data_IF_295959500128
#
_entry.id   IF_295959500128
#
_cell.length_a   1.000
_cell.length_b   1.000
_cell.length_c   1.000
_cell.angle_alpha   90.00
_cell.angle_beta   90.00
_cell.angle_gamma   90.00
#
_symmetry.space_group_name_H-M   'P 1'
#
loop_
_entity.id
_entity.type
_entity.pdbx_description
1 polymer ?
#
# COMPACT_ATOMS: atom_id res chain seq x y z
N UNK A 1 40.23 46.18 -15.95
CA UNK A 1 40.34 44.47 -15.04
C UNK A 1 38.81 44.02 -15.90
N UNK A 2 37.56 44.96 -15.84
CA UNK A 2 36.27 44.38 -16.13
C UNK A 2 35.93 43.87 -17.68
N UNK A 3 36.48 44.19 -18.31
CA UNK A 3 36.54 43.33 -19.49
C UNK A 3 36.60 41.97 -19.63
N UNK A 4 37.82 41.76 -19.12
CA UNK A 4 37.89 40.57 -18.90
C UNK A 4 37.13 39.23 -17.83
N UNK A 5 36.34 40.09 -16.59
CA UNK A 5 35.87 39.54 -15.86
C UNK A 5 34.20 38.89 -16.73
N UNK A 6 33.47 40.03 -17.54
CA UNK A 6 32.86 39.86 -18.50
C UNK A 6 32.97 38.48 -19.24
N UNK A 7 33.80 37.87 -20.25
CA UNK A 7 34.23 37.02 -20.82
C UNK A 7 33.75 35.97 -19.59
N UNK A 8 34.39 35.79 -18.69
CA UNK A 8 34.19 35.08 -17.68
C UNK A 8 32.86 34.54 -16.87
N UNK A 9 31.69 35.24 -16.98
CA UNK A 9 30.30 35.22 -16.26
C UNK A 9 29.93 34.73 -17.95
N UNK A 10 30.25 35.46 -19.03
CA UNK A 10 29.45 35.04 -20.46
C UNK A 10 29.70 33.49 -20.09
N UNK A 11 30.53 32.71 -20.39
CA UNK A 11 31.09 31.44 -20.45
C UNK A 11 30.87 30.72 -19.52
N UNK A 12 30.49 31.08 -17.77
CA UNK A 12 30.13 30.48 -16.97
C UNK A 12 28.94 30.41 -17.35
N UNK A 13 27.72 31.28 -17.64
CA UNK A 13 26.32 31.47 -17.84
C UNK A 13 25.90 30.85 -19.54
N UNK A 14 26.94 30.35 -20.38
CA UNK A 14 26.89 29.86 -21.43
C UNK A 14 26.80 28.15 -21.15
N UNK A 15 28.51 27.87 -20.24
CA UNK A 15 28.52 26.62 -19.64
C UNK A 15 26.86 25.54 -19.19
N UNK A 16 26.67 26.89 -17.73
CA UNK A 16 25.55 26.42 -17.09
C UNK A 16 24.14 26.29 -18.04
N UNK A 17 23.72 26.92 -18.90
CA UNK A 17 22.89 26.20 -19.93
C UNK A 17 22.83 25.25 -20.87
N UNK A 18 24.31 25.01 -21.25
CA UNK A 18 24.73 23.55 -22.00
C UNK A 18 24.93 22.42 -20.96
N UNK A 19 25.20 22.64 -20.21
CA UNK A 19 24.99 21.72 -18.99
C UNK A 19 23.57 21.37 -18.37
N UNK A 20 22.84 22.11 -18.49
CA UNK A 20 21.14 22.01 -17.96
C UNK A 20 20.41 21.13 -19.02
N UNK A 21 20.75 21.59 -20.42
CA UNK A 21 20.72 21.03 -21.34
C UNK A 21 21.01 19.34 -21.58
N UNK A 22 22.06 19.23 -20.94
CA UNK A 22 22.76 17.93 -21.23
C UNK A 22 21.90 16.99 -20.13
N UNK A 23 22.11 17.61 -18.57
CA UNK A 23 21.26 16.90 -17.92
C UNK A 23 20.07 16.61 -18.22
N UNK A 24 19.18 17.79 -18.82
CA UNK A 24 17.73 17.06 -19.36
C UNK A 24 17.80 15.57 -20.32
N UNK A 25 18.46 16.20 -21.21
CA UNK A 25 18.86 14.90 -22.67
C UNK A 25 19.04 13.64 -22.13
N UNK A 26 19.98 13.67 -20.90
CA UNK A 26 20.48 12.07 -19.96
C UNK A 26 19.49 11.73 -18.80
N UNK A 27 18.63 12.12 -18.94
CA UNK A 27 17.26 11.72 -17.50
C UNK A 27 17.58 12.23 -16.68
N UNK A 28 18.71 12.81 -15.89
CA UNK A 28 19.52 12.36 -14.66
C UNK A 28 18.54 12.92 -14.05
N UNK A 29 17.26 13.58 -14.11
CA UNK A 29 16.59 14.22 -12.92
C UNK A 29 15.44 13.40 -12.98
N UNK A 30 15.71 12.25 -13.48
CA UNK A 30 14.39 11.13 -13.25
C UNK A 30 14.57 10.29 -11.98
N UNK A 31 14.54 10.80 -10.86
CA UNK A 31 14.51 9.92 -9.57
C UNK A 31 13.34 8.58 -9.96
N UNK A 32 13.64 7.66 -9.90
CA UNK A 32 13.20 6.50 -10.09
C UNK A 32 12.46 6.10 -8.74
N UNK A 33 11.14 6.13 -8.66
CA UNK A 33 10.23 5.82 -7.27
C UNK A 33 10.46 4.64 -6.73
N UNK A 34 11.39 4.20 -6.24
CA UNK A 34 11.97 3.24 -5.14
C UNK A 34 10.22 2.27 -5.61
N UNK A 35 10.13 1.37 -6.20
CA UNK A 35 8.92 0.16 -6.28
C UNK A 35 9.19 -0.69 -4.85
N UNK A 36 8.21 -0.10 -3.97
CA UNK A 36 7.96 -1.29 -2.63
C UNK A 36 7.91 -2.57 -3.06
N UNK A 37 8.55 -3.61 -2.76
CA UNK A 37 8.63 -4.55 -2.70
C UNK A 37 7.42 -5.11 -1.78
N UNK A 38 5.84 -5.12 -2.24
CA UNK A 38 4.67 -6.12 -2.03
C UNK A 38 5.14 -7.58 -1.49
N UNK A 39 5.48 -8.19 -0.02
CA UNK A 39 5.02 -9.27 0.06
C UNK A 39 6.55 -9.58 0.18
N UNK A 40 7.12 -9.75 1.36
CA UNK A 40 8.19 -10.33 2.00
C UNK A 40 8.13 -11.13 2.87
N UNK A 41 6.86 -10.72 3.98
CA UNK A 41 6.92 -11.45 5.27
C UNK A 41 6.47 -12.41 5.58
N UNK A 42 6.84 -13.64 5.54
CA UNK A 42 5.77 -15.12 5.57
C UNK A 42 4.61 -14.85 6.77
N UNK A 43 3.49 -15.44 6.24
CA UNK A 43 2.18 -15.56 7.07
C UNK A 43 2.67 -16.63 7.98
N UNK A 44 2.48 -16.63 9.55
CA UNK A 44 2.48 -17.98 10.41
C UNK A 44 1.49 -17.88 10.73
N UNK A 45 1.11 -19.38 9.90
CA UNK A 45 -0.62 -19.89 10.26
C UNK A 45 -0.06 -20.99 10.96
N UNK A 46 -0.70 -20.39 12.17
CA UNK A 46 -0.91 -21.41 13.41
C UNK A 46 -2.28 -22.49 13.00
N UNK A 47 -2.18 -23.82 12.91
CA UNK A 47 -3.07 -25.01 12.53
C UNK A 47 -3.92 -25.13 14.15
N UNK A 48 -4.82 -24.04 13.73
CA UNK A 48 -6.08 -24.36 14.79
C UNK A 48 -6.67 -25.59 13.93
N UNK A 49 -6.54 -26.68 14.38
CA UNK A 49 -7.26 -28.43 13.91
C UNK A 49 -8.42 -28.33 14.74
N UNK A 50 -9.62 -28.18 13.92
CA UNK A 50 -11.30 -28.01 14.39
C UNK A 50 -11.14 -29.68 14.95
N UNK A 51 -11.20 -29.75 16.35
CA UNK A 51 -11.49 -31.04 16.89
C UNK A 51 -13.03 -31.43 16.59
N UNK A 52 -13.27 -32.34 16.35
CA UNK A 52 -14.93 -32.71 15.65
C UNK A 52 -16.04 -32.68 17.00
N UNK A 53 -16.86 -31.49 17.02
CA UNK A 53 -17.77 -31.08 17.78
C UNK A 53 -19.12 -32.03 17.64
N UNK A 54 -18.92 -33.09 18.66
CA UNK A 54 -20.49 -33.79 18.58
C UNK A 54 -21.63 -33.11 19.68
N UNK A 55 -22.91 -33.25 19.56
CA UNK A 55 -23.84 -32.47 20.14
C UNK A 55 -24.19 -32.74 21.51
N UNK A 56 -24.23 -31.74 22.40
CA UNK A 56 -25.42 -31.52 23.45
C UNK A 56 -25.46 -32.43 24.61
N UNK A 57 -26.31 -31.81 25.79
CA UNK A 57 -27.37 -30.80 25.61
C UNK A 57 -27.09 -29.99 26.83
N UNK A 58 -27.52 -28.74 27.01
CA UNK A 58 -27.51 -27.65 27.98
C UNK A 58 -28.39 -27.90 29.23
N UNK A 59 -27.93 -27.00 30.32
CA UNK A 59 -27.84 -26.69 31.05
C UNK A 59 -27.93 -24.97 31.57
N UNK A 60 -29.81 -24.30 31.86
CA UNK A 60 -29.21 -22.96 32.48
C UNK A 60 -28.77 -23.14 34.16
N UNK A 61 -27.87 -21.96 34.63
CA UNK A 61 -28.37 -21.01 35.64
C UNK A 61 -28.14 -19.92 35.79
N UNK A 62 -28.87 -19.04 37.09
CA UNK A 62 -28.72 -17.68 36.82
C UNK A 62 -28.29 -17.27 38.32
N UNK A 63 -28.07 -15.93 38.30
CA UNK A 63 -27.64 -14.95 39.42
C UNK A 63 -27.90 -15.76 40.83
N UNK A 64 -26.64 -15.93 41.68
CA UNK A 64 -26.72 -14.83 42.72
C UNK A 64 -25.59 -14.90 43.47
N UNK A 65 -25.16 -13.41 43.36
CA UNK A 65 -24.53 -13.37 44.95
C UNK A 65 -24.40 -11.59 45.31
N UNK A 66 -25.33 -11.49 46.31
CA UNK A 66 -25.11 -10.40 47.03
C UNK A 66 -24.76 -10.31 48.72
N UNK A 67 -24.60 -9.75 49.25
CA UNK A 67 -23.98 -8.68 50.39
C UNK A 67 -23.31 -9.73 51.30
N UNK A 68 -22.41 -9.90 52.29
CA UNK A 68 -21.68 -8.55 52.98
C UNK A 68 -21.01 -8.83 53.60
N UNK A 69 -20.19 -7.77 54.65
CA UNK A 69 -20.39 -5.97 55.28
C UNK A 69 -19.09 -5.55 54.81
N UNK A 70 -18.80 -4.65 55.97
CA UNK A 70 -18.06 -3.29 56.04
C UNK A 70 -16.84 -3.40 57.45
N UNK A 71 -16.17 -3.17 57.87
CA UNK A 71 -15.10 -2.80 58.73
C UNK A 71 -14.03 -1.37 58.29
N UNK A 72 -14.02 -0.27 58.97
CA UNK A 72 -13.14 0.62 58.42
C UNK A 72 -11.83 1.09 59.96
N UNK A 73 -11.13 1.62 59.31
CA UNK A 73 -10.22 2.16 59.99
C UNK A 73 -8.78 1.50 59.87
N UNK A 74 -7.37 1.89 60.04
CA UNK A 74 -6.69 3.23 60.53
C UNK A 74 -5.93 3.84 59.95
N UNK A 75 -6.15 5.24 59.81
CA UNK A 75 -5.70 6.63 60.29
C UNK A 75 -4.74 7.04 58.46
N UNK A 76 -4.27 8.43 58.53
CA UNK A 76 -3.55 9.27 57.27
C UNK A 76 -2.23 8.72 57.67
N UNK A 77 -1.52 9.29 56.66
CA UNK A 77 -0.04 9.59 56.57
C UNK A 77 0.10 10.15 55.19
N UNK A 78 0.80 11.80 55.41
CA UNK A 78 0.73 12.71 54.16
C UNK A 78 2.13 12.38 53.51
N UNK A 79 2.04 11.28 52.12
CA UNK A 79 3.18 11.65 51.42
C UNK A 79 2.50 12.09 50.31
N UNK A 80 3.35 13.08 49.63
CA UNK A 80 3.43 13.70 48.31
C UNK A 80 3.22 13.14 47.28
N UNK A 81 2.29 13.06 46.66
CA UNK A 81 2.62 11.93 45.42
C UNK A 81 2.64 13.08 44.49
N UNK A 82 4.53 12.76 44.71
CA UNK A 82 4.89 13.42 43.43
C UNK A 82 5.23 12.41 42.36
N UNK A 83 4.15 13.14 41.15
CA UNK A 83 3.47 12.22 40.30
C UNK A 83 4.58 11.30 39.14
N UNK A 84 5.09 10.72 39.31
CA UNK A 84 6.36 9.75 38.59
C UNK A 84 6.07 9.48 37.22
N UNK A 85 6.14 10.84 36.64
CA UNK A 85 6.25 11.11 35.35
C UNK A 85 7.12 9.95 34.14
N UNK A 86 7.46 8.82 34.88
CA UNK A 86 8.79 8.38 34.19
C UNK A 86 8.47 6.32 34.46
N UNK A 87 7.21 5.88 35.26
CA UNK A 87 7.23 4.22 34.73
C UNK A 87 6.26 4.01 33.63
N UNK A 88 5.20 4.49 32.86
CA UNK A 88 4.16 4.85 32.46
C UNK A 88 4.16 5.22 30.84
N UNK A 89 5.58 5.40 30.68
CA UNK A 89 5.59 6.13 29.06
C UNK A 89 6.22 5.00 28.12
N UNK A 90 6.87 4.24 28.62
CA UNK A 90 7.43 2.77 28.16
C UNK A 90 6.30 1.77 27.82
N UNK A 91 5.20 1.60 28.47
CA UNK A 91 4.21 0.69 28.21
C UNK A 91 3.35 1.32 27.24
N UNK A 92 2.97 2.24 26.94
CA UNK A 92 1.79 2.94 26.48
C UNK A 92 2.24 3.24 25.30
N UNK A 93 3.69 3.55 25.19
CA UNK A 93 3.94 3.58 24.10
C UNK A 93 4.50 2.08 22.79
N UNK A 94 4.67 1.43 23.74
CA UNK A 94 4.88 -0.25 23.14
C UNK A 94 3.32 -0.35 22.96
N UNK A 95 1.93 -0.40 23.64
CA UNK A 95 0.75 -0.31 23.35
C UNK A 95 0.50 0.30 21.85
N UNK A 96 0.88 1.70 22.07
CA UNK A 96 0.10 2.14 20.32
C UNK A 96 0.87 2.02 19.19
N UNK A 97 2.37 1.04 19.96
CA UNK A 97 3.02 0.65 18.18
C UNK A 97 2.33 -0.46 18.01
N UNK A 98 2.02 -1.58 19.29
CA UNK A 98 1.64 -2.71 18.79
C UNK A 98 -0.11 -2.69 18.21
N UNK A 99 -0.98 -1.97 18.82
CA UNK A 99 -2.17 -1.30 18.08
C UNK A 99 -2.15 -1.25 16.07
N UNK A 100 -1.03 0.10 16.30
CA UNK A 100 -0.61 0.63 15.04
C UNK A 100 -0.22 -0.57 14.21
N UNK A 101 0.48 -1.24 14.78
CA UNK A 101 0.86 -2.49 13.97
C UNK A 101 0.11 -3.45 13.10
N UNK A 102 -1.33 -3.77 14.49
CA UNK A 102 -2.45 -4.80 13.94
C UNK A 102 -2.85 -3.62 12.86
N UNK A 103 -3.57 -2.10 13.47
CA UNK A 103 -3.91 -1.85 12.22
C UNK A 103 -3.38 -1.70 10.73
N UNK A 104 -2.12 -1.89 10.93
CA UNK A 104 -1.39 -1.70 9.09
C UNK A 104 -1.12 -2.91 8.54
N UNK A 105 -1.14 -4.27 9.51
CA UNK A 105 -1.84 -5.23 8.84
C UNK A 105 -2.93 -5.86 8.31
N UNK A 106 -4.13 -5.14 8.93
CA UNK A 106 -5.67 -5.18 8.11
C UNK A 106 -5.39 -4.11 6.88
N UNK A 107 -4.86 -3.14 6.89
CA UNK A 107 -4.94 -2.56 5.72
C UNK A 107 -4.27 -2.84 5.18
N UNK A 108 -2.67 -3.86 4.87
CA UNK A 108 -2.46 -4.62 4.01
C UNK A 108 -2.91 -6.21 3.47
N UNK A 109 -3.81 -6.30 3.84
CA UNK A 109 -4.51 -7.85 4.05
C UNK A 109 -5.35 -7.30 3.02
N UNK A 110 -6.08 -5.62 2.90
CA UNK A 110 -7.22 -5.37 2.38
C UNK A 110 -6.54 -4.74 1.19
N UNK A 111 -5.81 -4.58 1.03
CA UNK A 111 -4.36 -3.94 0.09
C UNK A 111 -4.65 -5.03 -0.95
N UNK A 112 -4.13 -6.36 0.01
CA UNK A 112 -3.74 -7.62 -1.19
C UNK A 112 -5.20 -7.88 -1.64
N UNK A 113 -5.99 -8.12 -0.87
CA UNK A 113 -7.47 -8.34 -1.74
C UNK A 113 -8.00 -7.81 -2.63
N UNK A 114 -8.01 -6.57 -2.61
CA UNK A 114 -8.57 -5.29 -3.46
C UNK A 114 -7.71 -5.84 -5.01
N UNK A 115 -6.25 -5.31 -4.88
CA UNK A 115 -5.51 -6.01 -5.70
C UNK A 115 -5.57 -7.42 -6.62
N UNK A 116 -5.62 -8.19 -6.03
CA UNK A 116 -6.38 -9.87 -6.72
C UNK A 116 -7.44 -9.68 -6.84
N UNK A 117 -8.43 -8.46 -6.84
CA UNK A 117 -9.73 -8.38 -7.50
C UNK A 117 -9.49 -7.75 -8.82
N UNK A 118 -8.38 -7.02 -8.70
CA UNK A 118 -8.04 -5.80 -9.84
C UNK A 118 -7.46 -6.88 -11.04
N UNK A 119 -6.46 -7.80 -10.80
CA UNK A 119 -5.88 -8.38 -11.62
C UNK A 119 -6.70 -9.57 -12.22
N UNK A 120 -7.82 -10.58 -10.96
CA UNK A 120 -8.77 -10.97 -11.61
C UNK A 120 -9.18 -10.56 -13.04
N UNK A 121 -9.89 -9.31 -12.90
CA UNK A 121 -10.87 -8.90 -14.16
C UNK A 121 -10.58 -7.90 -15.09
N UNK A 122 -8.59 -7.95 -14.75
CA UNK A 122 -8.08 -7.62 -16.08
C UNK A 122 -7.47 -9.24 -16.56
N UNK A 123 -7.44 -9.80 -16.29
CA UNK A 123 -6.98 -11.13 -16.10
C UNK A 123 -8.11 -12.02 -17.17
N UNK A 124 -9.47 -12.01 -16.72
CA UNK A 124 -10.77 -11.87 -17.24
C UNK A 124 -10.74 -11.38 -18.69
N UNK A 125 -10.36 -10.26 -18.54
CA UNK A 125 -10.55 -9.07 -19.83
C UNK A 125 -9.62 -9.30 -20.61
N UNK A 126 -7.98 -9.89 -20.77
CA UNK A 126 -7.31 -9.75 -21.74
C UNK A 126 -7.38 -10.99 -22.59
N UNK A 127 -7.15 -11.29 -23.55
CA UNK A 127 -7.03 -11.80 -25.09
C UNK A 127 -5.76 -12.07 -24.89
N UNK A 128 -4.73 -12.88 -24.88
CA UNK A 128 -3.59 -13.32 -24.82
C UNK A 128 -3.00 -13.75 -26.63
N UNK A 129 -2.41 -12.91 -26.71
CA UNK A 129 -1.72 -12.96 -28.28
C UNK A 129 -1.04 -14.48 -28.91
N UNK A 130 -1.54 -15.33 -29.43
CA UNK A 130 -0.55 -16.28 -29.98
C UNK A 130 0.68 -15.85 -30.43
N UNK A 131 1.40 -17.07 -30.61
CA UNK A 131 2.96 -16.91 -31.41
C UNK A 131 3.45 -15.49 -31.22
N UNK A 132 3.83 -15.31 -29.80
CA UNK A 132 4.30 -14.76 -28.96
C UNK A 132 5.80 -15.06 -28.30
N UNK A 133 7.02 -13.90 -28.21
CA UNK A 133 8.06 -14.09 -27.37
C UNK A 133 8.12 -14.48 -26.16
N UNK A 134 8.83 -15.25 -25.49
CA UNK A 134 8.87 -15.37 -24.11
C UNK A 134 9.50 -14.45 -23.48
N UNK A 135 9.59 -13.93 -22.34
CA UNK A 135 9.74 -13.32 -21.32
C UNK A 135 9.67 -11.60 -21.64
N UNK A 136 8.41 -11.76 -22.63
CA UNK A 136 7.97 -10.47 -23.04
C UNK A 136 7.40 -9.80 -21.68
N UNK A 137 7.65 -8.12 -21.25
CA UNK A 137 7.40 -7.44 -19.88
C UNK A 137 7.07 -5.72 -20.85
N UNK A 138 5.81 -5.56 -19.99
CA UNK A 138 5.30 -4.25 -20.20
C UNK A 138 4.47 -3.78 -19.33
N UNK A 139 5.27 -2.52 -18.46
CA UNK A 139 4.30 -1.70 -17.47
C UNK A 139 3.42 -0.62 -18.16
N UNK A 140 2.35 -0.83 -17.60
CA UNK A 140 1.40 0.37 -18.00
C UNK A 140 0.55 0.89 -16.52
N UNK A 141 0.41 2.11 -16.71
CA UNK A 141 -0.22 2.46 -15.77
C UNK A 141 -1.74 3.11 -15.42
N UNK A 142 -2.48 3.00 -15.07
CA UNK A 142 -3.93 3.50 -15.24
C UNK A 142 -4.31 4.52 -13.85
N UNK A 143 -5.19 5.17 -14.24
CA UNK A 143 -5.61 6.27 -13.19
C UNK A 143 -7.05 6.15 -12.76
N UNK A 144 -7.36 5.28 -11.84
CA UNK A 144 -9.02 4.89 -11.52
C UNK A 144 -9.65 6.07 -10.26
N UNK A 145 -11.05 6.64 -11.24
CA UNK A 145 -11.92 7.21 -10.11
C UNK A 145 -12.29 6.46 -8.96
N UNK A 146 -12.96 7.28 -7.64
CA UNK A 146 -13.29 6.38 -7.16
C UNK A 146 -14.80 5.40 -6.91
N UNK A 147 -15.17 5.52 -8.09
CA UNK A 147 -16.37 4.13 -8.29
C UNK A 147 -15.40 3.63 -9.45
N UNK A 148 -14.24 3.13 -9.30
CA UNK A 148 -14.08 1.83 -10.06
C UNK A 148 -13.61 2.54 -11.76
N UNK A 149 -14.13 3.49 -12.46
CA UNK A 149 -13.90 3.92 -13.91
C UNK A 149 -12.81 4.24 -14.17
N UNK A 150 -12.16 3.74 -14.93
CA UNK A 150 -10.82 4.00 -15.12
C UNK A 150 -10.84 5.22 -16.31
N UNK A 151 -9.91 6.17 -15.59
CA UNK A 151 -10.51 7.50 -16.29
C UNK A 151 -9.04 7.43 -17.24
N UNK A 152 -7.68 7.23 -16.95
CA UNK A 152 -6.75 6.80 -17.86
C UNK A 152 -5.76 5.81 -17.56
N UNK A 153 -5.21 5.70 -19.18
CA UNK A 153 -4.23 4.59 -19.09
C UNK A 153 -3.16 5.08 -19.99
N UNK A 154 -2.07 4.78 -19.65
CA UNK A 154 -0.59 5.19 -20.17
C UNK A 154 0.19 3.94 -20.05
N UNK A 155 0.95 3.62 -20.92
CA UNK A 155 2.08 2.65 -21.21
C UNK A 155 3.29 3.38 -20.66
N UNK A 156 3.75 3.09 -19.98
CA UNK A 156 4.84 3.37 -18.99
C UNK A 156 6.63 2.44 -19.44
N UNK A 157 6.07 1.13 -19.56
CA UNK A 157 7.17 0.51 -20.17
C UNK A 157 6.57 -0.60 -21.25
N UNK A 158 7.13 -0.36 -22.93
CA UNK A 158 6.65 -1.46 -23.72
C UNK A 158 7.65 -3.08 -23.57
N UNK A 159 7.19 -4.17 -24.14
CA UNK A 159 7.78 -4.92 -23.93
C UNK A 159 8.74 -5.07 -25.36
N UNK A 160 9.03 -4.17 -26.34
CA UNK A 160 9.03 -4.25 -27.68
C UNK A 160 8.33 -4.58 -28.78
N UNK A 161 7.22 -5.42 -28.34
CA UNK A 161 6.54 -5.95 -29.01
C UNK A 161 4.95 -5.29 -28.54
N UNK A 162 4.92 -4.57 -30.06
CA UNK A 162 3.76 -3.99 -30.14
C UNK A 162 2.10 -4.76 -30.17
N UNK A 163 2.11 -5.94 -30.43
CA UNK A 163 0.78 -6.93 -30.19
C UNK A 163 0.57 -6.98 -29.21
N UNK A 164 1.81 -7.43 -28.61
CA UNK A 164 1.53 -7.32 -26.48
C UNK A 164 1.01 -6.31 -25.89
N UNK A 165 1.77 -5.19 -26.27
CA UNK A 165 1.56 -4.02 -25.64
C UNK A 165 -0.05 -3.58 -25.59
N UNK A 166 -0.73 -3.60 -27.17
CA UNK A 166 -1.67 -3.53 -27.38
C UNK A 166 -2.80 -4.54 -26.88
N UNK A 167 -2.52 -5.59 -26.73
CA UNK A 167 -3.27 -6.74 -26.36
C UNK A 167 -3.53 -6.38 -24.56
N UNK A 168 -2.59 -5.68 -23.83
CA UNK A 168 -2.65 -5.35 -22.39
C UNK A 168 -3.65 -3.71 -22.17
N UNK A 169 -2.98 -2.94 -23.24
CA UNK A 169 -4.02 -1.80 -22.99
C UNK A 169 -5.38 -2.16 -23.27
N UNK A 170 -5.49 -2.93 -24.41
CA UNK A 170 -7.41 -3.61 -24.74
C UNK A 170 -7.65 -4.18 -23.00
N UNK A 171 -6.70 -4.68 -22.60
CA UNK A 171 -7.22 -5.73 -21.50
C UNK A 171 -7.92 -4.82 -20.67
N UNK A 172 -7.21 -3.77 -20.39
CA UNK A 172 -8.03 -2.47 -19.40
C UNK A 172 -8.84 -1.75 -19.97
N UNK A 173 -8.75 -1.54 -21.04
CA UNK A 173 -9.66 -0.78 -21.53
C UNK A 173 -11.09 -1.32 -21.97
N UNK A 174 -10.89 -2.88 -22.17
CA UNK A 174 -12.35 -3.97 -21.68
C UNK A 174 -12.62 -3.79 -20.43
N UNK A 175 -12.13 -3.91 -19.96
CA UNK A 175 -12.68 -3.63 -17.85
C UNK A 175 -13.75 -2.23 -17.71
N UNK A 176 -13.01 -1.19 -18.18
CA UNK A 176 -13.12 -0.10 -18.35
C UNK A 176 -13.52 0.15 -16.76
N UNK A 177 -14.75 -0.02 -16.11
CA UNK A 177 -14.87 0.34 -14.34
C UNK A 177 -15.03 -0.88 -13.55
N UNK A 178 -14.53 -1.29 -12.66
CA UNK A 178 -14.40 -2.21 -11.30
C UNK A 178 -15.45 -1.42 -10.14
N UNK A 179 -16.44 -2.55 -10.76
CA UNK A 179 -17.64 -2.77 -9.63
C UNK A 179 -17.13 -2.70 -8.18
N UNK A 180 -16.00 -3.54 -7.96
CA UNK A 180 -15.74 -3.32 -6.14
C UNK A 180 -15.27 -2.00 -5.81
N UNK A 181 -14.79 -1.39 -6.17
CA UNK A 181 -13.50 0.17 -5.57
C UNK A 181 -14.91 0.96 -4.48
N UNK A 182 -16.30 0.78 -4.77
CA UNK A 182 -16.77 1.40 -3.69
C UNK A 182 -17.18 0.77 -2.16
N UNK A 183 -16.12 -0.59 -2.36
CA UNK A 183 -16.32 -1.47 -0.76
C UNK A 183 -15.05 -0.61 -0.17
N UNK A 184 -13.68 0.01 -0.76
CA UNK A 184 -12.64 0.14 -0.71
C UNK A 184 -12.81 1.48 -0.25
N UNK A 185 -11.83 1.66 1.44
CA UNK A 185 -12.06 3.14 2.01
C UNK A 185 -11.47 4.19 1.52
N UNK A 186 -11.39 5.24 1.80
CA UNK A 186 -11.24 6.62 0.89
C UNK A 186 -9.86 6.68 1.04
N UNK A 187 -8.93 6.03 2.26
CA UNK A 187 -7.78 6.42 2.46
C UNK A 187 -6.99 5.88 1.60
N UNK A 188 -7.53 4.37 1.55
CA UNK A 188 -6.29 3.35 0.96
C UNK A 188 -6.84 3.87 -0.59
N UNK A 189 -7.99 4.05 -0.92
CA UNK A 189 -7.92 4.16 -2.36
C UNK A 189 -7.34 5.26 -3.10
N UNK A 190 -7.33 6.48 -2.26
CA UNK A 190 -6.59 7.54 -2.62
C UNK A 190 -4.90 7.59 -2.73
N UNK A 191 -4.17 6.68 -1.07
CA UNK A 191 -3.15 6.17 -1.29
C UNK A 191 -2.11 5.04 -2.57
N UNK A 192 -3.29 4.15 -2.58
CA UNK A 192 -2.67 3.50 -3.34
C UNK A 192 -3.42 2.55 -4.77
N UNK A 193 -4.95 2.96 -4.58
CA UNK A 193 -5.60 2.71 -6.18
C UNK A 193 -6.12 3.33 -6.97
N UNK A 194 -5.45 4.67 -6.64
CA UNK A 194 -6.00 5.95 -7.32
C UNK A 194 -5.48 6.02 -8.59
N UNK A 195 -3.70 5.44 -8.46
CA UNK A 195 -2.42 5.30 -9.73
C UNK A 195 -2.15 3.74 -9.76
N UNK A 196 -2.58 3.25 -10.39
CA UNK A 196 -2.34 1.90 -10.60
C UNK A 196 -0.95 1.30 -11.32
N UNK A 197 -0.01 1.14 -11.05
CA UNK A 197 1.15 0.37 -12.25
C UNK A 197 0.46 -1.33 -11.96
N UNK A 198 0.70 -1.46 -13.63
CA UNK A 198 0.72 -2.79 -13.66
C UNK A 198 1.47 -3.61 -14.77
N UNK A 199 1.93 -4.76 -13.93
CA UNK A 199 2.80 -5.33 -15.23
C UNK A 199 2.21 -6.77 -15.74
N UNK A 200 2.28 -6.36 -16.90
CA UNK A 200 1.70 -7.71 -17.86
C UNK A 200 3.06 -8.49 -18.38
N UNK A 201 2.63 -10.08 -18.56
CA UNK A 201 3.80 -11.19 -18.41
C UNK A 201 2.77 -12.30 -19.69
N UNK A 202 3.40 -12.42 -20.55
CA UNK A 202 2.59 -13.76 -21.08
C UNK A 202 2.85 -15.36 -20.69
N UNK A 203 4.01 -15.22 -19.97
CA UNK A 203 4.16 -16.62 -19.40
C UNK A 203 3.78 -17.07 -18.11
#
# INVERSE_FOLDING_TARGET
MQTRSNYLVAAFVSFMIHASIILYLTDFFYFEKQKRPVLSKPVNVELLFETEIKKSPKPKFEQNISSNTISENVIKEENKIELSSLIQDTNILNLIQEDQAIQNQSEDTLINEFSNLIIKSIQSAWIKPQNIQDGLICDIRMTINKNGRVIKIDLVKSSGNIRFDNSALKAISRVETFSFFNRIPFNIYQSDFKNILITFNPS
#
